data_IF_498202266098
#
_entry.id   IF_498202266098
#
_cell.length_a   1.000
_cell.length_b   1.000
_cell.length_c   1.000
_cell.angle_alpha   90.00
_cell.angle_beta   90.00
_cell.angle_gamma   90.00
#
_symmetry.space_group_name_H-M   'P 1'
#
loop_
_entity.id
_entity.type
_entity.pdbx_description
1 polymer ?
#
# COMPACT_ATOMS: atom_id res chain seq x y z
N UNK A 1 -20.33 -16.92 8.86
CA UNK A 1 -19.39 -16.85 7.52
C UNK A 1 -20.05 -15.64 7.07
N UNK A 2 -19.53 -14.41 7.39
CA UNK A 2 -20.06 -13.27 6.54
C UNK A 2 -19.92 -12.63 5.25
N UNK A 3 -20.44 -12.64 4.26
CA UNK A 3 -20.27 -11.91 2.95
C UNK A 3 -19.25 -10.68 2.76
N UNK A 4 -18.36 -10.85 2.44
CA UNK A 4 -17.60 -9.22 2.87
C UNK A 4 -17.89 -8.20 0.82
N UNK A 5 -19.15 -8.48 0.80
CA UNK A 5 -19.26 -7.28 -0.13
C UNK A 5 -20.95 -7.07 0.58
N UNK A 6 -21.84 -7.88 0.75
CA UNK A 6 -22.99 -7.37 1.19
C UNK A 6 -23.27 -7.71 2.90
N UNK A 7 -22.20 -7.55 3.57
CA UNK A 7 -22.28 -8.10 4.94
C UNK A 7 -23.53 -8.65 5.54
N UNK A 8 -24.00 -9.35 5.10
CA UNK A 8 -24.74 -10.36 5.04
C UNK A 8 -24.41 -11.97 5.49
N UNK A 9 -24.84 -11.88 6.99
CA UNK A 9 -24.67 -13.60 7.37
C UNK A 9 -25.30 -14.70 6.70
N UNK A 10 -24.78 -14.92 5.32
CA UNK A 10 -25.39 -16.18 4.68
C UNK A 10 -24.42 -17.59 4.40
N UNK A 11 -24.97 -18.38 3.75
CA UNK A 11 -24.33 -19.37 3.14
C UNK A 11 -23.05 -18.67 2.00
N UNK A 12 -21.76 -18.65 2.04
CA UNK A 12 -20.78 -18.19 1.21
C UNK A 12 -19.59 -19.15 0.31
N UNK A 13 -20.46 -19.77 -0.52
CA UNK A 13 -19.90 -21.00 -1.17
C UNK A 13 -18.74 -20.74 -2.24
N UNK A 14 -18.76 -19.36 -2.54
CA UNK A 14 -17.44 -18.64 -3.63
C UNK A 14 -16.71 -17.38 -2.64
N UNK A 15 -15.26 -17.53 -3.63
CA UNK A 15 -14.13 -16.94 -3.29
C UNK A 15 -14.08 -16.12 -4.29
N UNK A 16 -13.15 -15.07 -4.59
CA UNK A 16 -12.53 -14.47 -5.35
C UNK A 16 -11.30 -14.35 -6.04
N UNK A 17 -10.37 -15.44 -6.99
CA UNK A 17 -9.01 -15.75 -7.28
C UNK A 17 -8.06 -14.73 -7.08
N UNK A 18 -8.56 -13.36 -7.49
CA UNK A 18 -8.06 -12.15 -7.56
C UNK A 18 -7.75 -11.41 -6.27
N UNK A 19 -8.72 -11.08 -5.47
CA UNK A 19 -8.74 -10.48 -4.14
C UNK A 19 -8.83 -11.54 -3.26
N UNK A 20 -9.02 -12.74 -3.25
CA UNK A 20 -9.37 -13.53 -2.34
C UNK A 20 -10.74 -13.79 -1.11
N UNK A 21 -11.15 -12.57 -1.69
CA UNK A 21 -12.25 -11.90 -0.69
C UNK A 21 -13.26 -13.61 -1.22
N UNK A 22 -14.67 -13.43 0.11
CA UNK A 22 -15.35 -14.65 0.43
C UNK A 22 -16.76 -13.48 0.14
N UNK A 23 -17.68 -14.01 -0.94
CA UNK A 23 -18.73 -13.77 -1.15
C UNK A 23 -19.99 -15.04 -1.41
N UNK A 24 -21.48 -14.25 -1.36
CA UNK A 24 -22.51 -15.62 -0.94
C UNK A 24 -23.58 -15.48 -2.42
N UNK A 25 -23.01 -14.78 -3.10
CA UNK A 25 -23.86 -15.04 -4.77
C UNK A 25 -22.79 -14.08 -5.84
N UNK A 26 -23.51 -14.48 -7.15
CA UNK A 26 -23.04 -13.25 -8.86
C UNK A 26 -22.95 -12.46 -8.40
N UNK A 27 -24.61 -11.96 -7.82
CA UNK A 27 -24.98 -9.99 -7.41
C UNK A 27 -23.73 -9.57 -6.47
N UNK A 28 -23.08 -10.07 -5.46
CA UNK A 28 -22.31 -9.58 -4.95
C UNK A 28 -20.69 -9.98 -5.54
N UNK A 29 -20.10 -10.94 -7.01
CA UNK A 29 -19.29 -11.04 -7.53
C UNK A 29 -19.61 -10.23 -8.25
N UNK A 30 -20.52 -8.59 -9.24
CA UNK A 30 -20.67 -8.08 -10.01
C UNK A 30 -20.47 -6.55 -9.35
N UNK A 31 -20.73 -6.66 -8.23
CA UNK A 31 -20.71 -5.41 -7.24
C UNK A 31 -19.37 -5.65 -6.47
N UNK A 32 -18.67 -6.43 -6.45
CA UNK A 32 -17.36 -5.85 -6.45
C UNK A 32 -16.44 -6.24 -7.69
N UNK A 33 -16.50 -6.57 -9.04
CA UNK A 33 -15.74 -6.40 -9.98
C UNK A 33 -16.27 -5.06 -10.24
N UNK A 34 -17.09 -4.36 -9.84
CA UNK A 34 -17.47 -3.03 -10.47
C UNK A 34 -17.02 -1.88 -9.66
N UNK A 35 -16.79 -2.44 -8.18
CA UNK A 35 -15.92 -1.79 -6.91
C UNK A 35 -14.64 -1.25 -7.37
N UNK A 36 -14.17 -2.84 -7.96
CA UNK A 36 -12.57 -2.87 -7.68
C UNK A 36 -11.74 -1.97 -8.48
N UNK A 37 -12.45 -0.96 -9.36
CA UNK A 37 -12.02 0.14 -9.83
C UNK A 37 -11.19 1.55 -8.87
N UNK A 38 -12.30 1.59 -7.65
CA UNK A 38 -12.56 2.67 -7.35
C UNK A 38 -12.42 2.38 -5.30
N UNK A 39 -11.48 2.12 -4.88
CA UNK A 39 -11.22 2.01 -2.83
C UNK A 39 -10.13 1.99 -2.82
N UNK A 40 -9.50 3.04 -3.00
CA UNK A 40 -8.46 3.20 -2.15
C UNK A 40 -9.19 3.45 -0.02
N UNK A 41 -8.64 3.43 0.69
CA UNK A 41 -8.65 3.76 2.60
C UNK A 41 -9.51 3.15 2.93
N UNK A 42 -8.81 2.79 4.12
CA UNK A 42 -9.35 2.15 4.98
C UNK A 42 -9.18 0.13 5.62
N UNK A 43 -8.26 -0.18 5.11
CA UNK A 43 -8.28 -1.94 6.28
C UNK A 43 -7.93 -1.30 7.24
N UNK A 44 -8.43 -1.89 8.55
CA UNK A 44 -7.92 -2.01 9.49
C UNK A 44 -6.67 -3.20 9.52
N UNK A 45 -5.24 -3.19 9.50
CA UNK A 45 -3.69 -3.62 9.21
C UNK A 45 -4.06 -4.42 10.86
N UNK A 46 -4.67 -5.50 10.73
CA UNK A 46 -4.67 -6.30 11.41
C UNK A 46 -3.63 -7.29 10.93
N UNK A 47 -2.66 -7.14 11.21
CA UNK A 47 -1.03 -7.67 11.20
C UNK A 47 -0.65 -8.10 12.65
N UNK A 48 -0.24 -9.35 12.43
CA UNK A 48 -0.02 -10.09 13.81
C UNK A 48 1.75 -9.78 14.16
N UNK A 49 1.37 -9.36 15.64
CA UNK A 49 2.32 -8.86 16.70
C UNK A 49 3.90 -9.20 16.35
N UNK A 50 4.54 -9.18 14.87
CA UNK A 50 5.56 -9.37 15.51
C UNK A 50 6.79 -8.42 14.16
N UNK A 51 5.89 -7.71 13.42
CA UNK A 51 6.20 -6.71 12.58
C UNK A 51 5.91 -5.41 12.82
N UNK A 52 6.27 -5.07 13.73
CA UNK A 52 6.38 -3.72 14.78
C UNK A 52 7.73 -2.85 14.16
N UNK A 53 8.51 -3.46 14.32
CA UNK A 53 10.13 -3.30 14.21
C UNK A 53 10.02 -2.65 12.97
N UNK A 54 10.35 -3.12 12.10
CA UNK A 54 10.21 -2.06 10.56
C UNK A 54 9.70 -0.86 10.13
N UNK A 55 8.40 -0.68 10.79
CA UNK A 55 7.70 0.28 10.81
C UNK A 55 8.45 1.42 11.34
N UNK A 56 8.09 2.32 10.53
CA UNK A 56 8.38 3.84 10.89
C UNK A 56 7.69 4.27 11.83
N UNK A 57 8.48 4.44 12.97
CA UNK A 57 7.37 5.63 13.70
C UNK A 57 6.81 6.69 13.29
N UNK A 58 5.46 7.70 14.44
CA UNK A 58 4.76 8.63 13.49
C UNK A 58 5.89 9.87 13.22
N UNK A 59 6.83 9.51 13.91
CA UNK A 59 7.24 11.44 14.19
C UNK A 59 8.44 11.35 13.65
N UNK A 60 8.84 10.33 12.60
CA UNK A 60 9.76 10.10 11.73
C UNK A 60 8.84 10.43 10.38
N UNK A 61 7.45 9.75 10.18
CA UNK A 61 6.68 10.24 9.25
C UNK A 61 6.38 11.53 9.23
N UNK A 62 6.16 12.52 10.52
CA UNK A 62 6.14 13.75 10.21
C UNK A 62 7.25 14.46 9.66
N UNK A 63 8.27 13.87 10.23
CA UNK A 63 9.39 14.25 9.79
C UNK A 63 9.96 14.67 7.90
N UNK A 64 9.14 13.42 7.53
CA UNK A 64 9.55 13.03 5.91
C UNK A 64 8.47 14.53 5.27
N UNK A 65 7.21 14.73 6.17
CA UNK A 65 6.46 15.27 5.37
C UNK A 65 6.74 16.49 6.11
N UNK A 66 7.73 17.09 6.88
CA UNK A 66 8.24 18.70 6.54
C UNK A 66 9.71 18.69 5.89
N UNK A 67 9.75 17.55 5.36
CA UNK A 67 11.09 17.80 4.47
C UNK A 67 10.98 18.15 2.75
N UNK A 68 11.28 19.71 2.95
CA UNK A 68 10.78 20.55 1.32
C UNK A 68 11.64 19.37 0.45
N UNK A 69 12.71 18.94 0.48
CA UNK A 69 13.74 17.40 -0.55
C UNK A 69 13.08 16.84 -1.27
N UNK A 70 12.22 15.76 -0.19
CA UNK A 70 10.75 14.75 -0.23
C UNK A 70 9.94 14.89 -0.77
N UNK A 71 9.13 16.75 -0.22
CA UNK A 71 8.00 16.96 -1.05
C UNK A 71 7.99 17.63 -2.67
N UNK A 72 9.57 18.05 -2.97
CA UNK A 72 10.05 18.48 -4.22
C UNK A 72 10.01 17.08 -5.36
N UNK A 73 10.83 16.34 -4.89
CA UNK A 73 10.84 14.78 -5.52
C UNK A 73 9.47 14.56 -5.48
N UNK A 74 8.39 14.48 -4.39
CA UNK A 74 6.76 14.03 -4.76
C UNK A 74 6.27 14.85 -5.49
N UNK A 75 6.72 15.53 -6.05
CA UNK A 75 6.30 16.73 -7.56
C UNK A 75 6.03 16.15 -8.83
N UNK A 76 7.19 15.05 -8.38
CA UNK A 76 7.66 14.44 -9.99
C UNK A 76 6.06 13.13 -10.36
N UNK A 77 5.71 13.31 -11.03
CA UNK A 77 3.99 12.71 -11.75
C UNK A 77 5.14 11.08 -11.57
N UNK A 78 5.62 11.13 -12.56
CA UNK A 78 7.11 9.70 -12.68
C UNK A 78 6.86 9.02 -11.23
N UNK A 79 7.95 9.49 -10.22
CA UNK A 79 8.15 9.09 -8.92
C UNK A 79 6.71 8.18 -8.33
N UNK A 80 5.65 9.58 -8.28
CA UNK A 80 4.08 9.04 -7.98
C UNK A 80 3.65 7.46 -8.42
N UNK A 81 4.07 7.46 -9.53
CA UNK A 81 3.48 6.76 -10.58
C UNK A 81 4.07 5.35 -10.11
N UNK A 82 5.77 5.33 -9.93
CA UNK A 82 6.06 4.35 -9.41
C UNK A 82 5.83 3.87 -7.92
N UNK A 83 5.71 4.79 -7.12
CA UNK A 83 5.45 4.85 -5.43
C UNK A 83 4.16 3.89 -5.86
N UNK A 84 3.04 4.57 -6.29
CA UNK A 84 1.68 3.56 -6.51
C UNK A 84 1.52 2.28 -7.07
N UNK A 85 2.79 1.87 -7.97
CA UNK A 85 2.55 0.86 -8.76
C UNK A 85 3.49 -0.05 -7.36
N UNK A 86 4.42 0.29 -6.74
CA UNK A 86 5.19 -0.87 -6.05
C UNK A 86 4.19 -1.17 -4.44
N UNK A 87 3.33 0.12 -4.08
CA UNK A 87 1.84 -0.67 -3.25
C UNK A 87 1.19 -1.49 -3.02
N UNK A 88 0.61 -1.59 -4.35
CA UNK A 88 0.52 -2.48 -5.30
C UNK A 88 0.59 -4.08 -5.99
N UNK A 89 2.08 -4.21 -5.80
CA UNK A 89 2.21 -5.29 -6.72
C UNK A 89 2.49 -6.08 -5.89
N UNK A 90 2.08 -7.32 -6.65
CA UNK A 90 2.29 -8.77 -6.37
C UNK A 90 3.51 -9.56 -5.74
N UNK A 91 4.74 -8.86 -6.55
CA UNK A 91 5.83 -9.21 -6.51
C UNK A 91 6.87 -7.89 -5.97
N UNK A 92 6.58 -7.79 -4.92
CA UNK A 92 7.26 -6.44 -4.24
C UNK A 92 9.15 -6.34 -4.28
N UNK A 93 9.79 -7.76 -4.30
CA UNK A 93 11.48 -8.01 -4.53
C UNK A 93 11.46 -7.27 -5.84
N UNK A 94 10.92 -8.28 -6.84
CA UNK A 94 11.43 -7.50 -8.01
C UNK A 94 10.88 -6.07 -8.77
N UNK A 95 9.85 -5.52 -8.18
CA UNK A 95 9.34 -4.50 -8.86
C UNK A 95 9.86 -3.38 -7.89
N UNK A 96 10.69 -3.35 -6.53
CA UNK A 96 11.25 -2.47 -6.01
C UNK A 96 13.20 -2.64 -6.86
N UNK A 97 13.49 -3.78 -6.79
CA UNK A 97 14.68 -3.85 -7.55
C UNK A 97 14.63 -3.40 -8.84
N UNK A 98 13.88 -3.46 -9.56
CA UNK A 98 13.31 -2.22 -10.55
C UNK A 98 13.61 -1.19 -10.30
N UNK A 99 12.42 -0.48 -9.60
CA UNK A 99 12.46 0.90 -8.81
C UNK A 99 13.62 1.56 -8.49
N UNK A 100 14.63 0.58 -8.06
CA UNK A 100 16.05 1.26 -7.60
C UNK A 100 17.08 1.59 -8.78
N UNK A 101 16.87 1.06 -9.57
CA UNK A 101 17.39 1.10 -11.03
C UNK A 101 17.04 3.17 -11.83
N UNK A 102 16.33 3.30 -11.21
CA UNK A 102 15.35 4.07 -11.34
C UNK A 102 16.48 5.73 -10.40
N UNK A 103 16.76 6.92 -11.30
CA UNK A 103 17.29 7.55 -10.81
C UNK A 103 16.95 8.27 -9.74
N UNK A 104 15.48 8.82 -10.37
CA UNK A 104 14.75 10.00 -9.20
C UNK A 104 14.00 8.71 -7.74
N UNK A 105 14.03 7.19 -7.99
CA UNK A 105 13.28 6.32 -6.92
C UNK A 105 14.73 6.72 -6.13
N UNK A 106 15.65 6.03 -6.19
CA UNK A 106 17.31 5.86 -6.03
C UNK A 106 17.31 7.61 -5.34
N UNK A 107 17.27 8.44 -5.80
CA UNK A 107 16.73 9.82 -4.51
C UNK A 107 16.31 9.76 -3.76
N UNK A 108 14.89 9.64 -4.29
CA UNK A 108 13.88 9.65 -3.24
C UNK A 108 13.98 8.72 -2.15
N UNK A 109 14.70 7.59 -2.30
CA UNK A 109 15.05 6.63 -0.92
C UNK A 109 16.28 7.20 -0.14
N UNK A 110 17.40 7.49 -0.93
CA UNK A 110 18.39 8.57 -0.14
C UNK A 110 18.09 9.52 0.65
N UNK A 111 17.02 10.43 0.21
CA UNK A 111 16.00 11.42 1.20
C UNK A 111 15.79 10.66 1.78
N UNK A 112 14.84 9.55 2.09
CA UNK A 112 14.16 9.40 2.99
C UNK A 112 14.97 8.46 4.11
N UNK A 113 15.96 7.36 3.73
CA UNK A 113 16.92 6.97 4.79
C UNK A 113 17.73 8.08 4.99
N UNK A 114 18.25 9.46 5.02
CA UNK A 114 18.47 10.03 5.52
C UNK A 114 17.63 11.13 6.61
N UNK A 115 16.26 10.82 6.46
CA UNK A 115 15.64 11.41 7.62
C UNK A 115 15.59 10.26 8.47
N UNK A 116 14.97 8.97 8.33
CA UNK A 116 15.39 8.09 9.25
C UNK A 116 16.17 7.61 9.88
N UNK A 117 17.71 7.88 9.34
CA UNK A 117 18.83 7.73 9.90
C UNK A 117 19.21 8.73 10.51
N UNK A 118 18.90 9.55 10.75
CA UNK A 118 19.18 11.06 11.24
C UNK A 118 18.63 10.66 13.02
N UNK A 119 19.02 9.82 13.33
CA UNK A 119 18.99 9.39 15.47
C UNK A 119 18.96 11.19 15.50
N UNK A 120 18.65 12.02 16.17
CA UNK A 120 18.73 12.69 17.27
C UNK A 120 20.13 13.41 17.14
N UNK A 121 20.32 14.71 16.79
CA UNK A 121 21.72 15.65 17.49
C UNK A 121 20.44 16.13 18.82
#
# INVERSE_FOLDING_TARGET
MQCQVCYENKNIPYKCPKCRIKYCSVACYQKHKSSASIAQTQLPIELGDDEESDRLPTNVLERINQSNEVLELLKNRHLRTMIKALDRSINSADDMQKAMMEPIFAQFVDQLLMIVENKNT
#
